data_IF_694949016169
#
_entry.id   IF_694949016169
#
_cell.length_a   1.000
_cell.length_b   1.000
_cell.length_c   1.000
_cell.angle_alpha   90.00
_cell.angle_beta   90.00
_cell.angle_gamma   90.00
#
_symmetry.space_group_name_H-M   'P 1'
#
loop_
_entity.id
_entity.type
_entity.pdbx_description
1 polymer ?
#
# COMPACT_ATOMS: atom_id res chain seq x y z
N UNK A 1 -13.13 -17.37 -24.17
CA UNK A 1 -11.85 -18.23 -24.29
C UNK A 1 -10.90 -17.97 -22.37
N UNK A 2 -11.13 -19.39 -22.30
CA UNK A 2 -11.55 -19.46 -20.43
C UNK A 2 -10.03 -19.30 -20.22
N UNK A 3 -9.30 -18.91 -19.01
CA UNK A 3 -7.87 -19.28 -18.62
C UNK A 3 -8.27 -20.15 -17.44
N UNK A 4 -8.19 -21.32 -17.70
CA UNK A 4 -7.92 -22.80 -17.31
C UNK A 4 -6.12 -22.60 -16.58
N UNK A 5 -6.47 -22.32 -15.26
CA UNK A 5 -5.17 -22.45 -14.39
C UNK A 5 -4.46 -21.95 -12.87
N UNK A 6 -5.42 -20.87 -12.76
CA UNK A 6 -5.09 -20.32 -11.48
C UNK A 6 -4.47 -21.72 -10.32
N UNK A 7 -2.84 -22.09 -10.21
CA UNK A 7 -2.75 -22.73 -9.28
C UNK A 7 -3.30 -22.27 -7.52
N UNK A 8 -3.36 -23.34 -6.74
CA UNK A 8 -3.95 -23.01 -5.55
C UNK A 8 -2.60 -22.36 -4.42
N UNK A 9 -2.75 -21.00 -3.98
CA UNK A 9 -1.46 -20.81 -3.96
C UNK A 9 -2.09 -21.06 -2.32
N UNK A 10 -0.69 -22.22 -1.77
CA UNK A 10 -0.86 -22.30 -0.10
C UNK A 10 -0.55 -20.86 0.53
N UNK A 11 -1.10 -21.17 2.02
CA UNK A 11 -1.19 -20.09 3.36
C UNK A 11 0.82 -20.07 2.88
N UNK A 12 0.63 -18.69 2.19
CA UNK A 12 2.15 -18.03 2.99
C UNK A 12 1.95 -17.39 4.44
N UNK A 13 3.11 -18.25 5.12
CA UNK A 13 3.19 -17.92 6.76
C UNK A 13 3.63 -16.15 6.44
N UNK A 14 2.71 -15.13 6.38
CA UNK A 14 3.13 -14.35 7.49
C UNK A 14 3.80 -13.98 8.64
N UNK A 15 5.18 -14.15 8.20
CA UNK A 15 5.96 -12.92 8.49
C UNK A 15 6.02 -11.78 8.06
N UNK A 16 5.16 -10.91 8.57
CA UNK A 16 5.08 -9.57 8.83
C UNK A 16 6.35 -9.53 9.17
N UNK A 17 7.04 -9.43 8.27
CA UNK A 17 8.23 -8.15 8.00
C UNK A 17 8.36 -7.60 8.35
N UNK A 18 8.51 -6.85 9.67
CA UNK A 18 8.88 -5.68 10.47
C UNK A 18 9.16 -4.63 9.37
N UNK A 19 8.73 -3.68 8.46
CA UNK A 19 9.45 -3.03 8.12
C UNK A 19 8.98 -1.85 8.77
N UNK A 20 10.00 -1.57 9.64
CA UNK A 20 9.63 -0.23 10.99
C UNK A 20 9.51 1.34 9.87
N UNK A 21 8.39 1.30 10.06
CA UNK A 21 7.80 2.81 9.58
C UNK A 21 6.03 2.26 10.58
N UNK A 22 6.38 1.79 11.66
CA UNK A 22 5.29 2.02 12.53
C UNK A 22 5.98 3.07 13.47
N UNK A 23 6.04 4.19 13.67
CA UNK A 23 6.39 4.69 14.90
C UNK A 23 5.74 4.02 16.51
N UNK A 24 7.13 3.41 16.76
CA UNK A 24 7.20 2.64 18.25
C UNK A 24 7.45 3.38 19.20
N UNK A 25 5.96 3.47 19.88
CA UNK A 25 5.75 4.72 20.82
C UNK A 25 6.05 3.43 22.18
N UNK A 26 6.05 2.67 21.89
CA UNK A 26 5.93 1.82 22.94
C UNK A 26 7.56 1.66 23.83
N UNK A 27 8.65 2.52 23.23
CA UNK A 27 9.77 1.89 23.68
C UNK A 27 10.63 3.02 24.47
N UNK A 28 9.80 4.22 24.91
CA UNK A 28 10.32 5.48 25.10
C UNK A 28 10.08 5.27 27.00
N UNK A 29 10.44 4.69 28.05
CA UNK A 29 10.96 5.16 29.32
C UNK A 29 9.72 5.33 29.88
N UNK A 30 8.77 4.57 30.78
CA UNK A 30 7.71 5.00 31.05
C UNK A 30 7.36 6.03 32.08
N UNK A 31 8.25 6.31 32.40
CA UNK A 31 7.85 7.52 33.34
C UNK A 31 7.85 8.96 33.00
N UNK A 32 8.61 8.99 32.00
CA UNK A 32 8.36 10.41 31.09
C UNK A 32 7.08 10.49 30.09
N UNK A 33 6.16 9.34 29.56
CA UNK A 33 4.77 9.56 28.78
C UNK A 33 3.91 10.02 29.47
N UNK A 34 4.03 9.39 30.57
CA UNK A 34 2.59 9.72 31.70
C UNK A 34 2.05 11.23 31.95
N UNK A 35 3.29 12.16 31.55
CA UNK A 35 2.91 13.81 32.41
C UNK A 35 2.96 14.05 30.43
N UNK A 36 3.86 13.39 29.36
CA UNK A 36 3.35 14.06 28.26
C UNK A 36 2.02 13.39 27.29
N UNK A 37 1.47 12.33 28.00
CA UNK A 37 0.48 11.70 27.63
C UNK A 37 -0.66 12.35 26.71
N UNK A 38 -0.86 13.52 27.14
CA UNK A 38 -1.84 14.82 26.98
C UNK A 38 -1.51 15.53 25.67
N UNK A 39 -0.22 15.40 25.59
CA UNK A 39 0.78 16.46 24.92
C UNK A 39 0.76 15.48 23.70
N UNK A 40 1.36 14.10 23.14
CA UNK A 40 1.69 13.26 22.63
C UNK A 40 0.65 12.97 22.17
N UNK A 41 -0.76 12.77 22.84
CA UNK A 41 -2.51 12.66 22.69
C UNK A 41 -2.52 14.16 21.59
N UNK A 42 -2.05 15.12 21.92
CA UNK A 42 -3.25 16.13 21.21
C UNK A 42 -1.79 16.68 20.11
N UNK A 43 -0.52 16.15 20.16
CA UNK A 43 0.71 16.02 18.74
C UNK A 43 0.03 15.35 17.98
N UNK A 44 -0.24 14.26 18.46
CA UNK A 44 -1.22 12.84 17.69
C UNK A 44 -1.72 13.25 17.08
N UNK A 45 -3.18 13.90 17.66
CA UNK A 45 -4.35 14.37 16.96
C UNK A 45 -4.48 15.61 16.09
N UNK A 46 -2.84 16.25 16.00
CA UNK A 46 -2.36 17.72 15.12
C UNK A 46 -1.73 17.12 13.77
N UNK A 47 -1.00 15.85 14.35
CA UNK A 47 -0.53 15.13 13.59
C UNK A 47 -0.63 13.67 12.37
N UNK A 48 -2.11 13.22 13.33
CA UNK A 48 -2.83 11.81 12.84
C UNK A 48 -3.63 12.95 11.75
N UNK A 49 -3.79 13.51 11.75
CA UNK A 49 -5.27 14.06 11.45
C UNK A 49 -4.63 14.31 9.90
N UNK A 50 -3.12 14.38 9.42
CA UNK A 50 -3.16 14.43 7.97
C UNK A 50 -2.47 13.41 7.54
N UNK A 51 -3.35 11.99 7.64
CA UNK A 51 -3.29 10.94 6.40
C UNK A 51 -4.68 10.91 6.22
N UNK A 52 -4.62 11.13 5.24
CA UNK A 52 -5.51 11.11 4.41
C UNK A 52 -5.27 9.87 3.36
N UNK A 53 -4.81 8.56 3.61
CA UNK A 53 -4.47 7.46 2.97
C UNK A 53 -5.28 6.83 1.92
N UNK A 54 -5.82 7.74 0.57
CA UNK A 54 -6.53 7.31 -0.33
C UNK A 54 -6.03 5.97 -0.46
N UNK A 55 -6.97 4.70 -1.21
CA UNK A 55 -6.92 3.68 -1.34
C UNK A 55 -5.79 3.39 -2.49
N UNK A 56 -5.05 3.32 -3.17
CA UNK A 56 -4.24 3.05 -4.15
C UNK A 56 -4.43 2.44 -5.10
N UNK A 57 -5.53 1.24 -4.94
CA UNK A 57 -6.33 0.60 -5.81
C UNK A 57 -7.46 1.26 -6.02
N UNK A 58 -7.81 2.41 -6.21
CA UNK A 58 -9.16 2.86 -6.36
C UNK A 58 -8.81 4.30 -7.38
N UNK A 59 -7.46 4.56 -7.18
CA UNK A 59 -6.72 5.91 -8.07
C UNK A 59 -6.30 5.04 -9.60
N UNK A 60 -6.73 6.19 -10.60
CA UNK A 60 -6.04 6.24 -11.81
C UNK A 60 -4.66 5.58 -12.27
N UNK A 61 -4.42 5.33 -13.27
CA UNK A 61 -2.72 5.08 -13.80
C UNK A 61 -2.03 6.29 -13.93
N UNK A 62 -1.37 6.78 -13.82
CA UNK A 62 -0.52 8.29 -13.37
C UNK A 62 0.96 8.05 -13.73
N UNK A 63 1.24 8.40 -15.24
CA UNK A 63 2.49 8.19 -15.96
C UNK A 63 3.50 9.31 -15.23
N UNK A 64 3.06 10.51 -14.72
CA UNK A 64 3.32 11.84 -14.30
C UNK A 64 4.02 12.35 -15.14
N UNK A 65 5.08 13.45 -14.89
CA UNK A 65 5.25 14.71 -15.65
C UNK A 65 6.66 14.38 -16.29
N UNK A 66 7.33 13.54 -15.74
CA UNK A 66 9.23 13.72 -16.32
C UNK A 66 8.96 12.62 -17.40
N UNK A 67 10.08 12.55 -18.40
CA UNK A 67 9.70 11.62 -19.71
C UNK A 67 11.32 10.59 -19.51
N UNK A 68 10.94 10.09 -18.12
CA UNK A 68 11.92 8.31 -17.79
C UNK A 68 11.04 7.33 -18.56
N UNK A 69 11.77 6.02 -18.36
CA UNK A 69 10.85 5.26 -19.04
C UNK A 69 10.79 3.96 -17.80
N UNK A 70 10.31 3.89 -16.66
CA UNK A 70 10.32 3.07 -15.99
C UNK A 70 9.29 2.17 -15.83
N UNK A 71 9.41 0.98 -16.13
CA UNK A 71 8.83 -0.33 -15.57
C UNK A 71 7.74 -0.04 -14.33
N UNK A 72 6.67 -0.10 -14.29
CA UNK A 72 5.84 -0.33 -12.83
C UNK A 72 4.84 -0.92 -13.29
N UNK A 73 3.99 -1.29 -12.23
CA UNK A 73 2.38 -1.85 -12.01
C UNK A 73 1.24 -1.10 -11.13
N UNK A 74 0.45 -1.01 -12.22
CA UNK A 74 -0.57 -0.57 -11.36
C UNK A 74 -2.00 -1.27 -11.50
N UNK A 75 -2.78 -1.19 -10.54
CA UNK A 75 -4.14 -1.93 -10.48
C UNK A 75 -5.18 -1.81 -11.36
N UNK A 76 -5.63 -2.37 -12.21
CA UNK A 76 -6.54 -1.71 -13.17
C UNK A 76 -7.83 -2.29 -12.76
N UNK A 77 -9.32 -1.68 -12.24
CA UNK A 77 -10.25 -1.64 -11.62
C UNK A 77 -11.27 -2.13 -12.44
N UNK A 78 -11.06 -1.86 -13.51
CA UNK A 78 -12.05 -2.25 -14.38
C UNK A 78 -11.49 -3.46 -15.33
N UNK A 79 -10.43 -3.76 -15.36
CA UNK A 79 -9.84 -5.29 -15.80
C UNK A 79 -10.01 -6.03 -14.06
N UNK A 80 -10.06 -6.00 -12.96
CA UNK A 80 -9.63 -6.17 -11.90
C UNK A 80 -8.04 -7.12 -11.71
N UNK A 81 -7.01 -6.62 -12.72
CA UNK A 81 -5.67 -7.11 -12.91
C UNK A 81 -5.00 -5.99 -12.35
N UNK A 82 -3.30 -6.53 -11.99
CA UNK A 82 -2.51 -5.60 -12.23
C UNK A 82 -1.79 -5.59 -13.43
N UNK A 83 -1.60 -4.51 -14.03
CA UNK A 83 -0.61 -4.65 -15.09
C UNK A 83 0.17 -3.33 -15.18
N UNK A 84 0.92 -3.61 -16.32
CA UNK A 84 2.45 -2.82 -16.47
C UNK A 84 1.68 -1.33 -17.04
N UNK A 85 2.47 -0.41 -16.50
CA UNK A 85 2.65 0.85 -17.61
C UNK A 85 4.01 1.27 -17.09
N UNK A 86 4.66 2.40 -18.18
CA UNK A 86 5.34 3.44 -17.83
C UNK A 86 5.51 4.60 -17.39
N UNK A 87 5.99 4.94 -16.09
CA UNK A 87 6.18 5.92 -15.20
C UNK A 87 6.91 6.65 -15.63
N UNK A 88 6.74 7.76 -15.72
CA UNK A 88 7.71 9.03 -16.19
C UNK A 88 9.09 9.10 -15.11
N UNK A 89 8.73 8.58 -13.80
CA UNK A 89 10.14 9.22 -12.95
C UNK A 89 9.61 9.91 -11.98
N UNK A 90 8.83 10.84 -11.99
CA UNK A 90 8.34 11.63 -11.09
C UNK A 90 6.85 12.23 -10.90
N UNK A 91 6.31 12.69 -10.04
CA UNK A 91 4.77 12.79 -9.77
C UNK A 91 4.01 11.63 -9.48
N UNK A 92 2.97 11.25 -10.50
CA UNK A 92 1.93 10.45 -9.91
C UNK A 92 1.18 9.89 -9.34
N UNK A 93 1.01 8.98 -8.52
CA UNK A 93 -0.06 8.45 -7.05
C UNK A 93 0.10 7.24 -6.96
N UNK A 94 -0.50 6.72 -5.57
CA UNK A 94 -0.37 5.68 -5.19
C UNK A 94 -0.67 4.57 -6.20
N UNK A 95 -1.06 4.77 -6.94
CA UNK A 95 -1.20 3.58 -7.71
C UNK A 95 -0.26 3.07 -8.65
N UNK A 96 1.07 2.84 -8.05
CA UNK A 96 2.30 2.63 -8.86
C UNK A 96 3.29 1.61 -7.85
N UNK A 97 3.65 0.50 -8.45
CA UNK A 97 3.73 -0.89 -7.59
C UNK A 97 5.08 -1.26 -8.47
N UNK A 98 6.47 -1.91 -7.91
CA UNK A 98 7.66 -2.25 -8.68
C UNK A 98 7.34 -3.60 -9.02
N UNK A 99 6.42 -4.15 -8.03
CA UNK A 99 6.58 -5.59 -8.70
C UNK A 99 5.07 -6.01 -8.98
N UNK A 100 4.21 -7.01 -9.80
CA UNK A 100 3.17 -7.60 -9.77
C UNK A 100 2.86 -8.03 -8.39
N UNK A 101 3.38 -8.71 -8.00
CA UNK A 101 2.77 -9.57 -7.18
C UNK A 101 2.88 -8.36 -5.34
N UNK A 102 3.57 -7.78 -5.76
CA UNK A 102 3.46 -6.16 -4.72
C UNK A 102 1.42 -5.80 -4.99
N UNK A 103 1.77 -5.55 -6.27
CA UNK A 103 0.42 -4.51 -7.04
C UNK A 103 -0.72 -5.90 -5.97
N UNK A 104 -0.73 -6.72 -6.88
CA UNK A 104 -1.83 -8.04 -6.25
C UNK A 104 -2.17 -8.23 -4.79
N UNK A 105 -0.92 -8.30 -3.78
CA UNK A 105 -1.06 -8.51 -2.26
C UNK A 105 -1.75 -7.28 -2.04
N UNK A 106 -1.70 -5.89 -2.52
CA UNK A 106 -2.77 -4.73 -2.23
C UNK A 106 -3.78 -4.57 -2.33
N UNK A 107 -4.12 -5.16 -3.59
CA UNK A 107 -4.83 -4.68 -4.49
C UNK A 107 -6.08 -6.21 -4.69
N UNK A 108 -5.70 -6.91 -4.47
CA UNK A 108 -6.49 -8.02 -4.98
C UNK A 108 -6.98 -8.92 -3.79
N UNK A 109 -6.90 -8.32 -2.24
CA UNK A 109 -7.21 -8.87 -1.02
C UNK A 109 -8.79 -8.73 -1.07
N UNK A 110 -9.59 -9.61 -1.36
CA UNK A 110 -11.04 -9.68 -1.27
C UNK A 110 -12.00 -10.17 -2.14
N UNK A 111 -11.58 -10.83 -2.86
CA UNK A 111 -12.27 -11.72 -4.14
C UNK A 111 -12.59 -12.84 -3.82
N UNK A 112 -12.68 -13.48 -2.58
CA UNK A 112 -13.26 -15.28 -2.70
C UNK A 112 -15.08 -14.96 -2.65
N UNK A 113 -15.22 -15.29 -3.96
CA UNK A 113 -17.08 -15.80 -3.74
C UNK A 113 -16.55 -17.27 -3.26
N UNK A 114 -17.44 -17.25 -2.17
CA UNK A 114 -17.88 -18.57 -1.71
C UNK A 114 -18.87 -18.66 -2.46
N UNK A 115 -19.49 -19.66 -2.82
CA UNK A 115 -20.40 -20.78 -3.80
C UNK A 115 -21.31 -21.00 -2.73
#
# INVERSE_FOLDING_TARGET
>A
MPYSGVKKAQPYNIRKKSSKIFYDFNSLSERKIRRMKLIIMFVMLLLCVISESSNPCTLPMNKGGCQNEIRRWFYDKENYACRMFVYGGCGGNGNNFETQDECEKICQRGWYEEE
#
